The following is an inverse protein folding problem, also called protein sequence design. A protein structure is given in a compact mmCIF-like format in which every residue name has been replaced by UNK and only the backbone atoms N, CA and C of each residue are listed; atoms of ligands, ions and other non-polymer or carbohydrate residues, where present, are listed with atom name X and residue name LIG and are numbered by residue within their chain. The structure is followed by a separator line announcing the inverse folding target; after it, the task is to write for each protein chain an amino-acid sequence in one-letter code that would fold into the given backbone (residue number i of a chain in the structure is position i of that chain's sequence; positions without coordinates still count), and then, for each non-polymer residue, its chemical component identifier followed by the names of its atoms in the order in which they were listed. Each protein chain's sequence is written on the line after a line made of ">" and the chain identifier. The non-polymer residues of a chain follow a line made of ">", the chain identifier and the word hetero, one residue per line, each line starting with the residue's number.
data_IF_874544838799
#
_entry.id   IF_874544838799
#
_cell.length_a   1.000
_cell.length_b   1.000
_cell.length_c   1.000
_cell.angle_alpha   90.00
_cell.angle_beta   90.00
_cell.angle_gamma   90.00
#
_symmetry.space_group_name_H-M   'P 1'
#
loop_
_entity.id
_entity.type
_entity.pdbx_description
1 polymer ?
#
# COMPACT_ATOMS: atom_id res chain seq x y z
N UNK A 1 -30.75 16.81 22.65
CA UNK A 1 -30.44 15.37 22.56
C UNK A 1 -29.65 15.19 21.21
N UNK A 2 -29.57 15.15 19.97
CA UNK A 2 -29.03 14.98 18.80
C UNK A 2 -27.69 15.68 18.79
N UNK A 3 -27.92 17.03 19.02
CA UNK A 3 -26.18 18.39 19.02
C UNK A 3 -25.71 18.26 19.98
N UNK A 4 -26.01 17.41 20.95
CA UNK A 4 -24.79 17.19 22.43
C UNK A 4 -24.34 15.75 21.99
N UNK A 5 -25.11 14.77 21.44
CA UNK A 5 -24.16 13.65 21.06
C UNK A 5 -23.61 13.79 19.63
N UNK A 6 -23.88 14.67 19.02
CA UNK A 6 -23.10 14.58 17.90
C UNK A 6 -21.80 15.15 18.33
N UNK A 7 -21.75 16.34 19.24
CA UNK A 7 -20.66 17.19 19.64
C UNK A 7 -19.94 16.43 20.66
N UNK A 8 -20.44 15.47 21.20
CA UNK A 8 -19.35 14.09 22.32
C UNK A 8 -18.94 13.07 20.77
N UNK A 9 -19.25 12.78 19.92
CA UNK A 9 -18.71 11.90 19.12
C UNK A 9 -18.09 12.63 18.30
N UNK A 10 -17.91 13.76 17.88
CA UNK A 10 -16.95 14.99 17.39
C UNK A 10 -15.52 14.99 18.05
N UNK A 11 -16.20 15.03 19.81
CA UNK A 11 -14.36 15.25 20.56
C UNK A 11 -13.89 14.12 20.74
N UNK A 12 -15.04 13.17 20.45
CA UNK A 12 -13.68 12.10 20.62
C UNK A 12 -13.34 11.33 19.05
N UNK A 13 -13.66 11.75 17.82
CA UNK A 13 -12.99 11.87 16.78
C UNK A 13 -11.71 12.57 16.37
N UNK A 14 -11.77 13.70 16.67
CA UNK A 14 -10.58 14.74 16.77
C UNK A 14 -9.69 13.78 17.90
N UNK A 15 -10.12 13.26 19.18
CA UNK A 15 -9.20 12.74 20.32
C UNK A 15 -7.92 11.79 19.89
N UNK A 16 -8.99 10.66 18.66
CA UNK A 16 -8.68 9.74 18.24
C UNK A 16 -7.42 9.81 16.93
N UNK A 17 -7.92 11.38 16.24
CA UNK A 17 -7.47 11.21 15.24
C UNK A 17 -6.13 11.95 15.70
N UNK A 18 -5.94 13.07 16.80
CA UNK A 18 -4.63 13.26 17.51
C UNK A 18 -3.81 12.50 18.39
N UNK A 19 -4.52 11.42 18.77
CA UNK A 19 -3.14 10.32 19.00
C UNK A 19 -2.41 9.67 17.87
N UNK A 20 -3.58 9.24 17.21
CA UNK A 20 -2.88 8.73 15.84
C UNK A 20 -1.89 9.73 15.47
N UNK A 21 -2.37 10.85 15.12
CA UNK A 21 -1.05 11.56 14.59
C UNK A 21 0.10 11.83 15.81
N UNK A 22 0.28 11.62 16.62
CA UNK A 22 1.14 11.64 17.67
C UNK A 22 1.85 10.70 17.69
N UNK A 23 1.54 9.53 17.81
CA UNK A 23 1.76 8.28 17.81
C UNK A 23 2.94 7.96 16.33
N UNK A 24 2.56 8.75 14.73
CA UNK A 24 2.90 8.53 13.69
C UNK A 24 4.60 9.53 13.97
N UNK A 25 4.00 11.02 14.68
CA UNK A 25 5.28 11.38 14.42
C UNK A 25 6.10 10.88 15.47
N UNK A 26 5.98 10.38 16.55
CA UNK A 26 7.05 9.63 17.66
C UNK A 26 7.39 8.44 17.23
N UNK A 27 6.78 7.99 15.97
CA UNK A 27 7.96 6.82 14.85
C UNK A 27 8.48 7.51 13.91
N UNK A 28 8.70 8.61 13.95
CA UNK A 28 9.43 9.84 13.00
C UNK A 28 9.43 9.68 11.83
N UNK A 29 9.09 8.05 10.54
CA UNK A 29 9.13 8.34 9.08
C UNK A 29 8.69 6.90 9.23
N UNK A 30 6.90 6.99 9.26
CA UNK A 30 6.35 5.39 8.22
C UNK A 30 6.34 5.43 7.70
N UNK A 31 7.00 6.49 6.29
CA UNK A 31 7.32 6.07 4.35
C UNK A 31 8.51 5.59 4.32
N UNK A 32 9.70 5.86 5.15
CA UNK A 32 10.93 4.81 5.10
C UNK A 32 10.23 3.36 5.39
N UNK A 33 9.59 3.39 6.74
CA UNK A 33 9.70 1.56 7.32
C UNK A 33 8.53 1.25 6.18
N UNK A 34 7.53 1.60 5.52
CA UNK A 34 6.94 1.33 4.68
C UNK A 34 7.98 1.03 3.64
N UNK A 35 8.90 1.66 2.86
CA UNK A 35 9.60 1.07 2.02
C UNK A 35 10.51 0.31 2.03
N UNK A 36 11.24 -0.17 3.42
CA UNK A 36 12.20 -1.04 3.84
C UNK A 36 10.96 -2.22 3.80
N UNK A 37 9.63 -2.21 4.47
CA UNK A 37 8.75 -3.43 4.67
C UNK A 37 8.21 -3.77 2.99
N UNK A 38 8.33 -3.09 2.39
CA UNK A 38 8.00 -3.50 0.67
C UNK A 38 9.19 -3.94 -0.31
N UNK A 39 10.23 -3.42 0.03
CA UNK A 39 11.32 -4.04 -0.43
C UNK A 39 11.29 -5.29 -0.14
N UNK A 40 11.40 -5.85 1.33
CA UNK A 40 11.38 -7.12 1.93
C UNK A 40 10.37 -7.94 0.86
N UNK A 41 9.11 -7.47 0.94
CA UNK A 41 8.38 -8.57 0.88
C UNK A 41 8.69 -8.45 -0.83
N UNK A 42 8.76 -7.52 -1.71
CA UNK A 42 9.22 -7.91 -2.95
C UNK A 42 10.49 -8.55 -3.06
N UNK A 43 11.55 -8.60 -2.32
CA UNK A 43 12.77 -9.76 -2.12
C UNK A 43 12.28 -11.16 -2.15
N UNK A 44 11.44 -11.61 -1.10
CA UNK A 44 10.40 -12.97 -1.10
C UNK A 44 9.75 -13.18 -2.08
N UNK A 45 9.12 -12.13 -2.42
CA UNK A 45 8.05 -12.99 -3.70
C UNK A 45 9.41 -13.10 -4.47
N UNK A 46 10.27 -12.66 -5.19
CA UNK A 46 11.26 -12.80 -6.43
C UNK A 46 11.92 -14.08 -5.62
N UNK A 47 12.43 -14.99 -4.66
CA UNK A 47 13.05 -15.66 -4.37
C UNK A 47 12.33 -17.10 -4.27
N UNK A 48 10.87 -16.87 -3.98
CA UNK A 48 9.85 -17.97 -3.73
C UNK A 48 9.72 -18.40 -5.67
N UNK A 49 9.69 -17.49 -6.31
CA UNK A 49 9.35 -17.26 -7.86
C UNK A 49 10.33 -18.17 -8.19
N UNK A 50 11.75 -17.68 -8.55
CA UNK A 50 12.90 -18.05 -8.58
C UNK A 50 12.89 -19.79 -8.19
N UNK A 51 12.70 -20.13 -6.98
CA UNK A 51 12.26 -21.69 -6.33
C UNK A 51 11.38 -22.36 -7.44
N UNK A 52 10.10 -21.38 -7.63
CA UNK A 52 9.19 -22.12 -8.63
C UNK A 52 9.40 -22.37 -9.83
N UNK A 53 11.04 -21.75 -10.69
CA UNK A 53 11.36 -21.96 -11.74
C UNK A 53 12.01 -23.35 -11.97
N UNK A 54 12.76 -23.55 -11.18
CA UNK A 54 13.80 -24.81 -10.51
C UNK A 54 12.76 -26.30 -10.36
N UNK A 55 11.78 -26.24 -10.06
CA UNK A 55 10.66 -27.63 -9.36
C UNK A 55 11.13 -27.91 -7.95
N UNK A 56 10.79 -28.47 -7.52
CA UNK A 56 9.56 -29.64 -7.18
C UNK A 56 7.79 -29.59 -6.46
N UNK A 57 7.69 -28.20 -6.27
CA UNK A 57 6.40 -28.20 -5.16
C UNK A 57 5.48 -27.59 -5.97
N UNK A 58 4.62 -28.34 -6.83
CA UNK A 58 2.98 -28.12 -6.50
C UNK A 58 2.27 -27.70 -7.32
N UNK A 59 2.89 -26.89 -8.55
CA UNK A 59 2.15 -26.48 -9.91
C UNK A 59 2.02 -28.02 -10.62
N UNK A 60 1.00 -28.59 -10.73
CA UNK A 60 1.20 -29.83 -11.72
C UNK A 60 0.10 -29.11 -12.98
N UNK A 61 1.78 -28.27 -13.58
CA UNK A 61 1.39 -27.83 -15.11
C UNK A 61 2.44 -28.01 -15.91
N UNK A 62 2.00 -28.00 -17.31
CA UNK A 62 2.88 -28.29 -18.14
C UNK A 62 4.45 -26.88 -18.15
N UNK A 63 5.29 -27.54 -18.19
CA UNK A 63 7.15 -26.42 -18.00
C UNK A 63 6.29 -25.10 -19.00
N UNK A 64 6.32 -25.41 -20.48
CA UNK A 64 6.47 -24.22 -20.69
C UNK A 64 4.89 -23.09 -20.49
N UNK A 65 4.47 -23.79 -19.75
CA UNK A 65 3.18 -22.68 -18.64
C UNK A 65 3.42 -22.29 -17.25
N UNK A 66 4.20 -23.06 -17.15
CA UNK A 66 4.15 -22.41 -15.44
C UNK A 66 5.39 -21.55 -16.11
N UNK A 67 6.70 -21.36 -16.42
CA UNK A 67 7.46 -20.75 -17.12
C UNK A 67 6.81 -19.15 -17.45
N UNK A 68 5.77 -19.69 -18.44
CA UNK A 68 4.81 -18.18 -18.97
C UNK A 68 4.14 -17.33 -17.68
N UNK A 69 3.78 -18.03 -16.78
CA UNK A 69 3.23 -17.73 -15.60
C UNK A 69 3.88 -16.95 -15.03
N UNK A 70 5.35 -17.50 -14.40
CA UNK A 70 6.21 -16.94 -13.73
C UNK A 70 6.77 -15.94 -14.19
N UNK A 71 7.36 -15.80 -15.63
CA UNK A 71 7.63 -14.37 -16.33
C UNK A 71 6.48 -13.44 -16.07
N UNK A 72 5.27 -13.99 -16.41
CA UNK A 72 4.19 -12.52 -16.17
C UNK A 72 4.65 -12.14 -14.67
N UNK A 73 4.33 -12.75 -13.48
CA UNK A 73 4.23 -12.31 -12.35
C UNK A 73 6.00 -11.99 -11.78
N UNK A 74 6.55 -12.24 -12.19
CA UNK A 74 8.01 -11.28 -11.93
C UNK A 74 7.84 -10.23 -12.60
N UNK A 75 7.63 -10.11 -13.80
CA UNK A 75 7.32 -8.46 -14.81
C UNK A 75 6.39 -7.60 -13.71
N UNK A 76 5.03 -7.93 -13.00
CA UNK A 76 4.35 -7.54 -12.58
C UNK A 76 4.79 -7.20 -11.12
N UNK A 77 5.82 -7.73 -10.47
CA UNK A 77 6.37 -7.55 -9.35
C UNK A 77 7.56 -6.27 -9.87
N UNK A 78 8.52 -6.53 -10.41
CA UNK A 78 9.37 -5.91 -10.78
C UNK A 78 8.61 -4.42 -11.64
N UNK A 79 7.58 -4.30 -11.98
CA UNK A 79 6.86 -3.01 -12.21
C UNK A 79 6.78 -2.16 -11.56
N UNK A 80 6.10 -3.27 -10.19
CA UNK A 80 5.37 -3.08 -9.07
C UNK A 80 6.28 -1.94 -8.23
N UNK A 81 7.78 -2.72 -7.98
CA UNK A 81 8.70 -2.07 -7.45
C UNK A 81 9.38 -0.72 -7.87
N UNK A 82 9.25 -0.88 -9.22
CA UNK A 82 9.62 0.49 -10.70
C UNK A 82 8.65 1.54 -9.72
N UNK A 83 7.56 1.36 -9.64
CA UNK A 83 5.94 2.06 -9.41
C UNK A 83 6.50 3.24 -7.95
N UNK A 84 6.62 1.73 -6.84
CA UNK A 84 6.91 2.24 -5.53
C UNK A 84 8.32 2.98 -5.43
N UNK A 85 9.11 3.21 -6.15
CA UNK A 85 10.70 3.87 -6.35
C UNK A 85 9.85 4.92 -6.77
N UNK A 86 9.46 5.65 -7.54
CA UNK A 86 9.04 7.00 -8.25
C UNK A 86 7.98 7.09 -7.54
N UNK A 87 7.05 6.90 -6.71
CA UNK A 87 6.24 7.21 -5.60
C UNK A 87 7.03 7.57 -4.33
N UNK A 88 8.28 6.58 -4.19
CA UNK A 88 8.26 6.94 -2.86
C UNK A 88 8.94 8.47 -1.78
N UNK A 89 9.31 9.30 -3.03
CA UNK A 89 9.03 10.83 -2.28
C UNK A 89 7.61 11.55 -2.36
N UNK A 90 6.47 10.74 -3.11
CA UNK A 90 5.39 11.40 -2.94
C UNK A 90 4.61 10.55 -1.66
N UNK A 91 5.22 9.37 -1.57
CA UNK A 91 4.35 8.34 0.00
C UNK A 91 5.53 9.57 1.05
N UNK A 92 6.30 9.70 1.00
CA UNK A 92 6.99 10.77 1.95
C UNK A 92 6.54 11.91 2.30
N UNK A 93 6.13 12.75 1.22
CA UNK A 93 5.44 14.30 0.82
C UNK A 93 3.62 13.72 1.29
N UNK A 94 3.54 12.81 1.05
CA UNK A 94 2.07 12.32 1.27
C UNK A 94 1.57 12.62 3.30
N UNK A 95 2.71 11.86 3.49
CA UNK A 95 2.84 11.06 4.85
C UNK A 95 2.45 12.15 6.23
N UNK A 96 3.21 13.57 5.96
CA UNK A 96 3.31 14.70 6.31
C UNK A 96 1.94 15.68 6.86
N UNK A 97 1.54 15.90 5.61
CA UNK A 97 0.00 16.20 5.39
C UNK A 97 -0.93 15.71 5.87
N UNK A 98 -1.06 14.26 5.37
CA UNK A 98 -1.90 13.57 6.18
C UNK A 98 -2.07 13.44 7.45
N UNK A 99 -0.52 13.40 8.39
CA UNK A 99 -0.63 13.75 9.61
C UNK A 99 -1.20 14.76 10.25
N UNK A 100 -0.47 16.19 9.84
CA UNK A 100 -1.34 17.30 9.91
C UNK A 100 -2.92 17.56 9.93
N UNK A 101 -3.42 16.98 8.79
CA UNK A 101 -4.84 16.68 8.57
C UNK A 101 -5.59 16.07 9.56
N UNK A 102 -4.61 15.40 9.82
CA UNK A 102 -5.27 14.67 11.19
C UNK A 102 -5.81 14.91 12.23
N UNK A 103 -5.16 16.65 12.51
CA UNK A 103 -6.19 17.44 13.45
C UNK A 103 -7.47 17.79 13.44
N UNK A 104 -7.92 17.82 12.02
CA UNK A 104 -9.26 17.56 12.01
C UNK A 104 -10.15 16.51 12.56
N UNK A 105 -9.89 15.47 12.71
CA UNK A 105 -10.36 14.74 12.88
C UNK A 105 -10.03 13.34 12.28
N UNK A 106 -10.09 11.82 13.28
CA UNK A 106 -9.93 10.38 12.72
C UNK A 106 -10.61 10.15 11.03
N UNK A 107 -11.67 10.29 11.19
CA UNK A 107 -12.93 10.22 9.99
C UNK A 107 -12.02 10.78 8.79
N UNK A 108 -11.48 11.91 9.02
CA UNK A 108 -10.80 12.45 7.80
C UNK A 108 -9.77 11.52 7.41
N UNK A 109 -8.89 11.39 7.72
CA UNK A 109 -7.64 10.26 7.79
C UNK A 109 -7.74 9.06 7.08
N UNK A 110 -9.14 8.93 7.77
CA UNK A 110 -10.22 7.70 6.91
C UNK A 110 -10.02 7.62 5.42
N UNK A 111 -11.02 8.92 5.51
CA UNK A 111 -11.40 9.19 4.15
C UNK A 111 -9.83 9.29 3.09
N UNK A 112 -8.82 9.95 3.28
CA UNK A 112 -8.03 10.26 2.57
C UNK A 112 -7.00 9.06 2.21
N UNK A 113 -6.83 7.89 3.19
CA UNK A 113 -6.49 6.50 2.89
C UNK A 113 -7.30 5.12 1.92
N UNK A 114 -9.04 5.81 1.96
CA UNK A 114 -9.70 5.47 1.10
C UNK A 114 -9.49 5.82 -0.02
N UNK A 115 -9.18 7.13 -0.27
CA UNK A 115 -8.60 7.60 -1.74
C UNK A 115 -7.38 7.05 -2.12
N UNK A 116 -6.27 6.87 -1.68
CA UNK A 116 -5.63 6.26 -1.93
C UNK A 116 -5.67 4.95 -2.29
N UNK A 117 -6.38 3.89 -1.61
CA UNK A 117 -6.61 2.92 -1.80
C UNK A 117 -7.39 2.89 -3.43
N UNK A 118 -8.10 3.90 -3.38
CA UNK A 118 -8.70 4.14 -4.82
C UNK A 118 -7.69 4.31 -6.23
N UNK A 119 -6.98 5.32 -5.47
CA UNK A 119 -6.01 5.49 -6.54
C UNK A 119 -5.07 4.05 -6.89
N UNK A 120 -4.36 3.50 -6.13
CA UNK A 120 -3.66 2.39 -5.99
C UNK A 120 -4.55 1.11 -6.60
N UNK A 121 -5.56 0.94 -6.52
CA UNK A 121 -6.61 0.18 -7.12
C UNK A 121 -7.05 0.68 -8.56
N UNK A 122 -7.40 1.61 -9.14
CA UNK A 122 -6.87 2.16 -10.35
C UNK A 122 -6.21 2.20 -11.39
N UNK A 123 -4.71 2.07 -10.76
CA UNK A 123 -3.54 1.66 -11.17
C UNK A 123 -3.36 0.36 -11.63
N UNK A 124 -3.70 -0.12 -10.78
CA UNK A 124 -3.72 -1.87 -10.52
C UNK A 124 -4.69 -2.37 -12.46
N UNK A 125 -5.88 -1.50 -12.13
CA UNK A 125 -6.70 -1.43 -13.22
C UNK A 125 -6.14 -1.06 -14.89
N UNK A 126 -5.86 0.18 -14.87
CA UNK A 126 -4.78 0.20 -15.88
C UNK A 126 -3.41 -0.56 -16.25
N UNK A 127 -2.93 -1.11 -15.12
CA UNK A 127 -2.02 -2.34 -15.45
C UNK A 127 -2.88 -2.99 -16.46
N UNK A 128 -3.84 -3.92 -16.20
CA UNK A 128 -4.73 -4.99 -16.68
C UNK A 128 -5.28 -4.48 -17.72
N UNK A 129 -5.58 -3.04 -18.13
CA UNK A 129 -6.04 -2.79 -19.18
C UNK A 129 -4.83 -2.91 -20.55
N UNK A 130 -3.84 -2.69 -19.76
CA UNK A 130 -2.45 -2.37 -20.83
C UNK A 130 -1.84 -4.13 -21.25
N UNK A 131 -1.99 -4.28 -20.00
CA UNK A 131 -1.57 -5.78 -20.37
C UNK A 131 -3.09 -7.15 -21.26
N UNK A 132 -4.35 -6.38 -21.49
CA UNK A 132 -5.02 -6.78 -22.45
C UNK A 132 -5.07 -6.99 -23.62
N UNK A 133 -4.30 -5.06 -24.13
CA UNK A 133 -4.27 -5.04 -25.57
C UNK A 133 -2.72 -5.46 -25.92
#
# INVERSE_FOLDING_TARGET
>A
VFVCRAKWALLFDIGFGVMVLSAVLYFGNPGAYFMESAELVINYLRELLQTLRGSPIGLKLNVPLNNFFLSCFLYHVDLWWTFLIIVSPAIHFLFIPLSVLGLFGFSFQLAMLSDLIILISLHAHCFYIYAAV
#
